data_IF_722288770715
#
_entry.id   IF_722288770715
#
_cell.length_a   1.000
_cell.length_b   1.000
_cell.length_c   1.000
_cell.angle_alpha   90.00
_cell.angle_beta   90.00
_cell.angle_gamma   90.00
#
_symmetry.space_group_name_H-M   'P 1'
#
loop_
_entity.id
_entity.type
_entity.pdbx_description
1 polymer ?
#
# COMPACT_ATOMS: atom_id res chain seq x y z
N UNK A 1 -15.27 7.50 -13.82
CA UNK A 1 -15.95 7.18 -12.19
C UNK A 1 -15.76 8.83 -11.52
N UNK A 2 -16.26 9.69 -11.41
CA UNK A 2 -16.26 10.79 -10.93
C UNK A 2 -15.97 10.88 -9.09
N UNK A 3 -14.78 10.99 -8.54
CA UNK A 3 -14.41 10.94 -7.07
C UNK A 3 -15.31 12.04 -6.65
N UNK A 4 -16.46 11.66 -5.60
CA UNK A 4 -16.87 12.77 -4.87
C UNK A 4 -15.72 12.99 -3.67
N UNK A 5 -16.05 13.95 -3.00
CA UNK A 5 -15.10 14.41 -1.87
C UNK A 5 -15.81 13.19 -1.36
N UNK A 6 -14.49 13.22 -0.78
CA UNK A 6 -14.73 12.39 0.93
C UNK A 6 -15.01 12.82 2.12
N UNK A 7 -16.15 12.22 2.69
CA UNK A 7 -16.80 12.29 3.95
C UNK A 7 -15.54 12.35 5.15
N UNK A 8 -14.67 11.71 5.24
CA UNK A 8 -13.78 11.57 6.59
C UNK A 8 -12.73 11.40 5.83
N UNK A 9 -11.45 12.15 6.44
CA UNK A 9 -10.12 12.45 5.74
C UNK A 9 -9.37 11.14 6.52
N UNK A 10 -9.62 10.34 7.31
CA UNK A 10 -8.93 9.37 7.82
C UNK A 10 -9.35 8.12 7.20
N UNK A 11 -8.81 6.94 7.22
CA UNK A 11 -8.79 5.14 7.10
C UNK A 11 -8.22 4.56 8.30
N UNK A 12 -9.36 3.65 8.44
CA UNK A 12 -8.73 2.34 9.24
C UNK A 12 -8.30 1.47 8.47
N UNK A 13 -7.04 0.74 9.16
CA UNK A 13 -6.53 -0.51 8.90
C UNK A 13 -7.15 -1.44 7.61
N UNK A 14 -8.51 -1.95 8.02
CA UNK A 14 -9.57 -2.76 7.01
C UNK A 14 -9.61 -1.97 5.77
N UNK A 15 -10.01 -0.42 5.92
CA UNK A 15 -10.37 0.53 4.63
C UNK A 15 -9.05 0.80 4.10
N UNK A 16 -7.93 0.60 4.87
CA UNK A 16 -6.44 0.47 3.68
C UNK A 16 -6.20 -0.61 2.82
N UNK A 17 -6.62 -2.03 3.91
CA UNK A 17 -6.63 -3.18 2.97
C UNK A 17 -7.59 -3.29 1.73
N UNK A 18 -8.97 -2.62 1.95
CA UNK A 18 -9.61 -2.62 0.70
C UNK A 18 -9.12 -2.07 -0.15
N UNK A 19 -8.70 -1.05 -0.02
CA UNK A 19 -8.37 0.28 -1.26
C UNK A 19 -7.40 -0.85 -1.69
N UNK A 20 -6.41 -1.18 -1.06
CA UNK A 20 -4.64 -1.80 -1.54
C UNK A 20 -5.20 -2.98 -2.50
N UNK A 21 -6.33 -3.68 -1.92
CA UNK A 21 -6.27 -4.79 -3.08
C UNK A 21 -7.57 -4.11 -4.40
N UNK A 22 -7.98 -3.49 -4.28
CA UNK A 22 -8.69 -2.62 -5.04
C UNK A 22 -7.60 -2.08 -6.04
N UNK A 23 -6.70 -1.86 -5.77
CA UNK A 23 -5.52 -0.74 -6.50
C UNK A 23 -4.72 -2.18 -7.04
N UNK A 24 -4.86 -2.97 -6.63
CA UNK A 24 -3.81 -4.51 -7.15
C UNK A 24 -4.88 -5.20 -8.33
N UNK A 25 -5.91 -5.14 -8.33
CA UNK A 25 -6.81 -5.17 -9.60
C UNK A 25 -6.59 -4.43 -11.12
N UNK A 26 -6.16 -3.34 -10.74
CA UNK A 26 -5.67 -1.91 -11.93
C UNK A 26 -4.33 -2.22 -12.34
N UNK A 27 -3.58 -2.86 -11.35
CA UNK A 27 -1.84 -2.94 -12.08
C UNK A 27 -1.58 -4.43 -13.11
N UNK A 28 -1.56 -3.73 -14.57
CA UNK A 28 -1.42 -4.69 -15.47
C UNK A 28 -0.23 -5.63 -15.25
N UNK A 29 -0.06 -7.09 -15.88
CA UNK A 29 0.58 -8.25 -15.41
C UNK A 29 2.27 -8.19 -15.87
N UNK A 30 3.02 -8.21 -15.64
CA UNK A 30 4.84 -7.85 -15.76
C UNK A 30 5.30 -6.86 -15.55
N UNK A 31 4.21 -5.82 -14.42
CA UNK A 31 5.24 -4.82 -14.30
C UNK A 31 5.76 -4.94 -12.29
N UNK A 32 7.16 -4.63 -12.74
CA UNK A 32 7.13 -4.47 -10.97
C UNK A 32 6.82 -3.34 -10.24
N UNK A 33 7.03 -3.72 -9.04
CA UNK A 33 6.43 -2.32 -8.26
C UNK A 33 7.19 -2.38 -6.68
N UNK A 34 7.84 -0.93 -7.17
CA UNK A 34 8.60 -0.80 -5.78
C UNK A 34 7.89 -0.08 -5.18
N UNK A 35 8.27 -0.48 -3.22
CA UNK A 35 7.41 0.07 -2.46
C UNK A 35 8.58 0.54 -1.12
N UNK A 36 8.38 2.28 -1.18
CA UNK A 36 8.68 2.45 0.19
C UNK A 36 8.13 2.53 0.99
N UNK A 37 7.70 1.93 2.11
CA UNK A 37 6.79 2.09 2.98
C UNK A 37 6.99 2.83 4.91
N UNK A 38 6.66 4.24 5.03
CA UNK A 38 6.79 5.09 5.73
C UNK A 38 6.16 4.48 6.82
N UNK A 39 6.04 4.53 8.26
CA UNK A 39 5.83 4.08 9.22
C UNK A 39 3.98 4.83 9.10
N UNK A 40 3.04 3.78 9.43
CA UNK A 40 2.07 4.32 9.83
C UNK A 40 1.55 3.73 10.94
N UNK A 41 1.18 4.13 11.68
CA UNK A 41 0.15 4.14 13.30
C UNK A 41 -1.02 3.50 12.93
N UNK A 42 -0.74 2.60 13.38
CA UNK A 42 -2.32 1.72 13.89
C UNK A 42 -2.66 0.72 12.54
N UNK A 43 -1.62 0.78 12.01
CA UNK A 43 -1.99 -0.88 10.62
C UNK A 43 -0.89 -1.63 10.40
N UNK A 44 -0.39 -2.42 11.84
CA UNK A 44 0.72 -3.29 11.48
C UNK A 44 0.78 -4.48 10.20
N UNK A 45 -0.53 -4.32 9.57
CA UNK A 45 -0.51 -5.55 8.21
C UNK A 45 -0.04 -4.89 7.31
N UNK A 46 -0.16 -3.63 6.81
CA UNK A 46 0.57 -2.80 5.63
C UNK A 46 1.86 -2.96 5.33
N UNK A 47 2.58 -3.27 5.74
CA UNK A 47 4.26 -3.75 5.67
C UNK A 47 3.92 -5.27 5.25
N UNK A 48 3.22 -6.09 5.71
CA UNK A 48 3.04 -7.65 5.33
C UNK A 48 2.45 -7.17 3.88
N UNK A 49 1.28 -6.87 3.74
CA UNK A 49 0.92 -6.69 1.91
C UNK A 49 1.91 -6.03 1.19
N UNK A 50 2.70 -4.90 1.44
CA UNK A 50 3.23 -4.42 0.43
C UNK A 50 4.68 -5.49 0.26
N UNK A 51 5.16 -5.63 1.59
CA UNK A 51 5.90 -7.15 1.05
C UNK A 51 5.77 -8.11 0.46
N UNK A 52 4.85 -8.78 0.65
CA UNK A 52 3.98 -9.63 -0.67
C UNK A 52 3.47 -8.96 -2.29
N UNK A 53 3.21 -7.84 -2.35
CA UNK A 53 3.31 -7.29 -3.63
C UNK A 53 4.87 -7.24 -4.63
N UNK A 54 5.46 -7.09 -3.55
CA UNK A 54 7.16 -6.77 -4.11
C UNK A 54 7.38 -8.28 -4.30
N UNK A 55 7.37 -9.42 -4.19
CA UNK A 55 7.02 -10.30 -3.93
C UNK A 55 6.36 -10.96 -5.04
N UNK A 56 5.17 -10.59 -5.77
CA UNK A 56 4.50 -10.98 -6.69
C UNK A 56 5.07 -10.60 -7.95
N UNK A 57 5.46 -9.60 -7.83
CA UNK A 57 5.56 -8.81 -8.89
C UNK A 57 7.21 -8.37 -9.16
N UNK A 58 8.06 -9.23 -8.89
CA UNK A 58 9.20 -9.10 -8.63
C UNK A 58 9.94 -7.95 -8.57
N UNK A 59 9.44 -6.87 -7.35
CA UNK A 59 9.61 -5.94 -7.00
C UNK A 59 10.82 -5.69 -5.99
N UNK A 60 10.81 -4.50 -5.02
CA UNK A 60 11.44 -4.32 -4.19
C UNK A 60 10.28 -3.41 -2.76
N UNK A 61 10.65 -4.02 -1.80
CA UNK A 61 10.14 -3.36 -0.46
C UNK A 61 11.02 -2.81 0.60
N UNK A 62 10.86 -1.99 1.12
CA UNK A 62 11.74 -1.11 1.85
C UNK A 62 10.63 0.01 3.07
N UNK A 63 10.61 -0.54 4.24
CA UNK A 63 10.11 0.17 5.62
C UNK A 63 11.20 0.77 6.73
N UNK A 64 11.50 1.69 5.70
CA UNK A 64 12.77 2.92 6.63
C UNK A 64 12.23 3.42 7.92
N UNK A 65 13.29 3.67 8.75
CA UNK A 65 12.75 4.27 10.10
C UNK A 65 12.16 5.89 9.58
N UNK A 66 11.91 6.60 10.83
CA UNK A 66 11.51 7.80 10.83
C UNK A 66 12.62 8.82 10.41
N UNK A 67 13.74 8.62 10.68
CA UNK A 67 14.89 9.58 10.89
C UNK A 67 15.31 9.18 9.03
N UNK A 68 14.90 8.74 8.29
CA UNK A 68 15.35 8.51 6.65
C UNK A 68 15.90 9.39 5.73
N UNK A 69 16.65 9.79 5.36
CA UNK A 69 17.65 8.81 4.93
C UNK A 69 18.85 8.65 5.53
#
# INVERSE_FOLDING_TARGET
MSETAPKDYMVTGSQRRKHFNVALTKIPLGISVNTILFPMEGDPEAAALYWQLALDTQGAFIAPSRDWP
#
